data_IF_423213386560
#
_entry.id   IF_423213386560
#
_cell.length_a   1.000
_cell.length_b   1.000
_cell.length_c   1.000
_cell.angle_alpha   90.00
_cell.angle_beta   90.00
_cell.angle_gamma   90.00
#
_symmetry.space_group_name_H-M   'P 1'
#
loop_
_entity.id
_entity.type
_entity.pdbx_description
1 polymer ?
#
# COMPACT_ATOMS: atom_id res chain seq x y z
N UNK A 1 -37.79 4.85 36.69
CA UNK A 1 -36.97 5.39 35.71
C UNK A 1 -35.76 5.99 36.27
N UNK A 2 -35.11 5.79 37.26
CA UNK A 2 -33.28 6.47 37.49
C UNK A 2 -32.68 4.83 37.31
N UNK A 3 -33.12 4.11 37.20
CA UNK A 3 -31.82 2.92 37.00
C UNK A 3 -31.71 2.59 35.35
N UNK A 4 -32.59 3.12 34.78
CA UNK A 4 -33.07 2.95 32.93
C UNK A 4 -31.59 4.49 32.27
N UNK A 5 -31.32 5.19 33.28
CA UNK A 5 -30.42 6.16 32.59
C UNK A 5 -28.69 6.26 32.81
N UNK A 6 -28.72 5.28 33.97
CA UNK A 6 -27.18 4.74 34.31
C UNK A 6 -26.77 3.85 33.13
N UNK A 7 -27.64 3.02 32.30
CA UNK A 7 -27.60 1.81 31.91
C UNK A 7 -26.82 2.83 30.38
N UNK A 8 -27.67 3.35 30.05
CA UNK A 8 -26.95 4.47 28.90
C UNK A 8 -26.08 5.13 28.94
N UNK A 9 -25.69 6.01 30.06
CA UNK A 9 -24.06 6.63 30.16
C UNK A 9 -23.05 5.46 30.35
N UNK A 10 -22.87 4.11 30.72
CA UNK A 10 -22.18 3.34 30.36
C UNK A 10 -22.04 3.07 28.99
N UNK A 11 -22.88 3.44 28.33
CA UNK A 11 -22.91 2.83 26.67
C UNK A 11 -22.29 4.35 25.85
N UNK A 12 -22.55 5.13 26.12
CA UNK A 12 -21.81 6.57 25.92
C UNK A 12 -20.53 6.74 26.14
N UNK A 13 -19.74 6.21 26.81
CA UNK A 13 -17.63 6.48 27.33
C UNK A 13 -17.44 5.19 26.54
N UNK A 14 -18.21 4.44 25.74
CA UNK A 14 -17.17 3.48 25.02
C UNK A 14 -17.28 3.56 23.88
N UNK A 15 -17.32 4.68 23.36
CA UNK A 15 -17.18 5.51 22.29
C UNK A 15 -16.52 6.69 21.56
N UNK A 16 -15.50 6.63 22.50
CA UNK A 16 -14.17 7.94 22.06
C UNK A 16 -12.86 6.74 22.04
N UNK A 17 -12.70 6.33 21.22
CA UNK A 17 -11.02 5.33 20.91
C UNK A 17 -11.00 6.69 19.94
N UNK A 18 -10.03 7.64 20.25
CA UNK A 18 -8.96 8.27 19.92
C UNK A 18 -8.00 7.69 18.98
N UNK A 19 -8.37 7.05 17.86
CA UNK A 19 -7.22 6.27 17.48
C UNK A 19 -6.19 7.32 16.65
N UNK A 20 -4.95 7.23 17.48
CA UNK A 20 -4.10 7.98 16.99
C UNK A 20 -3.34 7.55 15.77
N UNK A 21 -3.34 8.32 15.16
CA UNK A 21 -2.82 8.00 13.44
C UNK A 21 -1.36 7.44 13.98
N UNK A 22 -0.99 6.32 14.15
CA UNK A 22 -0.07 5.60 14.01
C UNK A 22 0.18 5.00 12.85
N UNK A 23 1.00 5.33 11.57
CA UNK A 23 1.19 4.86 10.49
C UNK A 23 1.24 3.82 9.73
N UNK A 24 -0.12 3.56 9.35
CA UNK A 24 -0.53 2.46 8.89
C UNK A 24 0.41 1.82 8.02
N UNK A 25 0.83 0.09 7.76
CA UNK A 25 2.05 -0.11 7.10
C UNK A 25 1.65 -0.01 5.45
N UNK A 26 2.78 0.19 4.68
CA UNK A 26 2.24 0.69 3.48
C UNK A 26 2.07 -0.46 2.50
N UNK A 27 0.75 -0.88 2.17
CA UNK A 27 0.95 -2.25 1.42
C UNK A 27 2.01 -2.52 0.19
N UNK A 28 2.94 -4.13 0.55
CA UNK A 28 3.59 -4.35 -0.44
C UNK A 28 3.16 -5.17 -1.44
N UNK A 29 3.11 -4.93 -2.44
CA UNK A 29 2.31 -5.85 -3.34
C UNK A 29 3.86 -6.26 -4.35
N UNK A 30 4.50 -7.35 -4.10
CA UNK A 30 5.31 -8.09 -5.24
C UNK A 30 4.96 -9.22 -6.20
N UNK A 31 6.55 -10.11 -6.65
CA UNK A 31 6.15 -11.23 -7.70
C UNK A 31 5.12 -12.72 -6.62
N UNK A 32 5.11 -12.31 -5.51
CA UNK A 32 4.49 -13.44 -4.57
C UNK A 32 2.35 -12.94 -4.56
N UNK A 33 2.67 -11.78 -4.99
CA UNK A 33 0.63 -11.39 -5.31
C UNK A 33 0.64 -11.99 -6.70
N UNK A 34 1.20 -12.14 -7.53
CA UNK A 34 0.47 -12.38 -8.68
C UNK A 34 -0.75 -12.92 -8.67
N UNK A 35 -1.96 -12.51 -9.68
CA UNK A 35 -3.22 -13.32 -9.42
C UNK A 35 -3.95 -12.93 -8.19
N UNK A 36 -3.66 -12.38 -7.52
CA UNK A 36 -4.51 -12.14 -5.96
C UNK A 36 -4.86 -10.60 -5.95
N UNK A 37 -5.93 -10.79 -5.49
CA UNK A 37 -6.72 -9.40 -5.44
C UNK A 37 -6.08 -8.55 -3.83
N UNK A 38 -6.51 -7.39 -4.15
CA UNK A 38 -6.03 -6.60 -3.11
C UNK A 38 -7.29 -5.75 -2.68
N UNK A 39 -7.41 -5.41 -1.34
CA UNK A 39 -8.41 -4.45 -0.98
C UNK A 39 -7.75 -3.28 -0.51
N UNK A 40 -8.06 -1.95 -0.87
CA UNK A 40 -7.61 -0.77 -0.77
C UNK A 40 -8.89 -0.05 -0.46
N UNK A 41 -8.34 1.24 0.63
CA UNK A 41 -9.49 2.27 0.62
C UNK A 41 -9.17 3.46 -0.25
N UNK A 42 -9.81 3.95 -1.03
CA UNK A 42 -9.77 5.22 -1.58
C UNK A 42 -8.54 6.12 -1.09
N UNK A 43 -7.45 6.32 -1.86
CA UNK A 43 -6.46 7.88 -1.80
C UNK A 43 -5.47 7.06 -1.06
N UNK A 44 -5.49 5.16 -0.50
CA UNK A 44 -4.16 5.42 -0.23
C UNK A 44 -3.38 4.83 -0.90
N UNK A 45 -2.08 4.80 -0.21
CA UNK A 45 -0.96 4.31 -1.24
C UNK A 45 -0.26 2.89 -0.64
N UNK A 46 0.08 2.48 -1.99
CA UNK A 46 0.57 1.46 -1.86
C UNK A 46 1.98 1.00 -3.07
N UNK A 47 2.49 0.09 -3.05
CA UNK A 47 4.28 -0.01 -3.33
C UNK A 47 4.02 -1.39 -4.10
N UNK A 48 4.46 -1.32 -5.48
CA UNK A 48 4.75 -2.72 -6.09
C UNK A 48 6.40 -2.72 -6.30
N UNK A 49 6.42 -3.97 -5.97
CA UNK A 49 7.94 -4.44 -5.60
C UNK A 49 8.26 -5.42 -6.54
N UNK A 50 9.26 -5.08 -7.46
CA UNK A 50 9.66 -6.23 -8.55
C UNK A 50 11.11 -6.53 -9.07
N UNK A 51 11.42 -7.78 -8.95
CA UNK A 51 12.77 -7.51 -9.50
C UNK A 51 13.22 -7.17 -11.06
N UNK A 52 14.01 -6.30 -11.35
CA UNK A 52 14.13 -6.50 -12.64
C UNK A 52 15.63 -6.29 -12.96
N UNK A 53 16.39 -6.85 -14.41
CA UNK A 53 17.68 -6.92 -14.67
C UNK A 53 17.78 -5.64 -15.60
N UNK A 54 18.45 -4.23 -15.53
CA UNK A 54 18.27 -3.42 -16.92
C UNK A 54 19.29 -3.51 -17.52
N UNK A 55 20.44 -4.59 -17.30
CA UNK A 55 21.45 -4.94 -17.94
C UNK A 55 20.50 -5.92 -19.36
N UNK A 56 19.88 -6.36 -19.05
CA UNK A 56 18.96 -7.29 -20.59
C UNK A 56 17.93 -6.76 -21.53
N UNK A 57 17.99 -4.80 -20.84
CA UNK A 57 17.37 -4.18 -21.68
C UNK A 57 15.82 -4.47 -21.37
N UNK A 58 15.09 -5.83 -20.78
CA UNK A 58 14.20 -5.73 -20.25
C UNK A 58 13.45 -4.50 -18.70
N UNK A 59 12.41 -4.14 -18.90
CA UNK A 59 11.64 -3.23 -18.10
C UNK A 59 10.68 -3.81 -17.77
N UNK A 60 9.64 -3.72 -16.28
CA UNK A 60 8.39 -3.85 -15.98
C UNK A 60 7.64 -2.13 -16.54
N UNK A 61 6.63 -2.28 -17.23
CA UNK A 61 5.48 -1.92 -17.82
C UNK A 61 3.83 -1.45 -17.14
N UNK A 62 3.17 -1.06 -16.93
CA UNK A 62 1.54 -0.62 -16.82
C UNK A 62 1.00 -1.34 -18.05
N UNK A 63 -0.02 -2.13 -18.18
CA UNK A 63 -0.68 -2.73 -19.19
C UNK A 63 -1.89 -2.49 -18.82
N UNK A 64 -3.13 -1.03 -19.40
CA UNK A 64 -4.22 -0.88 -19.21
C UNK A 64 -4.01 -0.38 -17.46
N UNK A 65 -3.38 0.33 -16.90
CA UNK A 65 -4.00 1.38 -15.82
C UNK A 65 -4.58 1.89 -16.29
N UNK A 66 -5.66 1.72 -15.15
CA UNK A 66 -6.94 3.04 -15.13
C UNK A 66 -6.57 3.91 -14.11
N UNK A 67 -6.18 5.09 -15.21
CA UNK A 67 -5.64 6.35 -14.75
C UNK A 67 -6.64 7.21 -13.47
N UNK A 68 -8.22 7.00 -13.84
CA UNK A 68 -9.36 8.08 -13.39
C UNK A 68 -9.01 7.25 -11.39
N UNK A 69 -8.87 5.70 -11.78
CA UNK A 69 -9.06 5.19 -10.18
C UNK A 69 -7.10 5.30 -9.84
N UNK A 70 -6.49 5.53 -10.38
CA UNK A 70 -4.81 5.07 -9.96
C UNK A 70 -3.96 6.08 -10.19
N UNK A 71 -3.54 6.67 -9.11
CA UNK A 71 -2.03 7.73 -9.68
C UNK A 71 -0.82 7.24 -9.21
N UNK A 72 0.12 7.15 -10.18
CA UNK A 72 1.51 6.81 -10.15
C UNK A 72 2.16 8.09 -9.38
N UNK A 73 2.60 7.89 -8.11
CA UNK A 73 3.59 8.94 -7.25
C UNK A 73 4.92 8.56 -8.07
N UNK A 74 5.30 7.78 -7.55
CA UNK A 74 7.01 7.64 -8.10
C UNK A 74 6.98 6.38 -8.79
N UNK A 75 8.64 6.12 -9.60
CA UNK A 75 9.17 5.09 -9.51
C UNK A 75 10.57 5.57 -9.68
N UNK A 76 10.98 4.20 -8.37
CA UNK A 76 12.41 4.07 -8.36
C UNK A 76 12.96 3.05 -8.64
N UNK A 77 14.19 2.71 -8.95
CA UNK A 77 14.95 1.65 -8.59
C UNK A 77 16.28 1.57 -7.51
N UNK A 78 15.78 0.32 -7.02
CA UNK A 78 17.19 0.20 -5.67
C UNK A 78 17.80 -1.06 -6.51
N UNK A 79 19.15 -1.10 -6.44
CA UNK A 79 20.17 -1.96 -6.27
C UNK A 79 20.34 -3.18 -5.16
N UNK A 80 19.82 -4.26 -5.37
CA UNK A 80 19.75 -5.88 -4.74
C UNK A 80 21.08 -6.04 -4.23
N UNK A 81 22.22 -5.39 -4.99
CA UNK A 81 23.74 -5.41 -4.27
C UNK A 81 24.62 -4.59 -4.72
N UNK A 82 26.20 -4.99 -4.55
CA UNK A 82 26.56 -3.70 -4.87
C UNK A 82 27.50 -3.77 -6.48
N UNK A 83 27.05 -5.19 -6.77
CA UNK A 83 27.85 -6.09 -7.93
C UNK A 83 27.39 -4.93 -9.38
N UNK A 84 28.28 -4.61 -9.97
CA UNK A 84 27.67 -4.19 -11.17
C UNK A 84 26.88 -5.20 -12.06
N UNK A 85 25.81 -4.60 -12.67
CA UNK A 85 25.35 -5.82 -13.50
C UNK A 85 24.26 -6.54 -12.50
N UNK A 86 24.24 -6.62 -11.04
CA UNK A 86 23.13 -7.47 -10.48
C UNK A 86 21.70 -6.72 -10.88
N UNK A 87 20.39 -7.09 -10.47
CA UNK A 87 19.37 -7.05 -10.57
C UNK A 87 18.95 -5.98 -9.56
N UNK A 88 18.19 -4.89 -10.21
CA UNK A 88 17.65 -4.14 -8.79
C UNK A 88 15.82 -4.25 -8.99
N UNK A 89 15.80 -3.61 -7.95
CA UNK A 89 14.08 -3.84 -7.11
C UNK A 89 13.60 -2.70 -7.68
N UNK A 90 12.56 -2.34 -9.06
CA UNK A 90 11.94 -1.56 -9.03
C UNK A 90 10.32 -1.23 -8.34
N UNK A 91 10.46 0.11 -8.09
CA UNK A 91 9.68 0.18 -6.56
C UNK A 91 8.60 1.15 -7.65
N UNK A 92 7.70 1.04 -7.47
CA UNK A 92 6.20 2.05 -7.87
C UNK A 92 5.08 2.39 -6.71
N UNK A 93 5.39 3.36 -6.54
CA UNK A 93 4.37 4.23 -5.29
C UNK A 93 2.96 4.75 -5.95
N UNK A 94 2.09 4.26 -6.06
CA UNK A 94 0.61 4.03 -6.41
C UNK A 94 -0.66 4.52 -5.45
N UNK A 95 -0.92 5.61 -5.41
CA UNK A 95 -2.24 6.07 -4.28
C UNK A 95 -3.39 5.67 -5.70
N UNK A 96 -4.20 4.87 -4.99
CA UNK A 96 -5.51 4.42 -5.41
C UNK A 96 -6.61 5.58 -5.02
#
# INVERSE_FOLDING_TARGET
MQFLIFLIIFFLISCTTINNNINEPILKVNKSCHGKEIYLKKGKIFEIHLEENPSTGYEWRFFQLDKDLFEIISIEKQPKSKFIGAPVIGIWKIKA
#
